data_IF_033850759227
#
_entry.id   IF_033850759227
#
_cell.length_a   1.000
_cell.length_b   1.000
_cell.length_c   1.000
_cell.angle_alpha   90.00
_cell.angle_beta   90.00
_cell.angle_gamma   90.00
#
_symmetry.space_group_name_H-M   'P 1'
#
loop_
_entity.id
_entity.type
_entity.pdbx_description
1 polymer ?
#
# COMPACT_ATOMS: atom_id res chain seq x y z
N UNK A 1 9.72 -22.83 -21.24
CA UNK A 1 10.15 -22.40 -20.36
C UNK A 1 10.35 -20.58 -20.11
N UNK A 2 9.72 -20.05 -20.09
CA UNK A 2 9.77 -18.64 -19.96
C UNK A 2 10.74 -18.12 -18.79
N UNK A 3 11.52 -16.71 -19.35
CA UNK A 3 12.59 -16.11 -17.73
C UNK A 3 11.83 -16.34 -16.90
N UNK A 4 10.31 -15.50 -16.61
CA UNK A 4 9.65 -15.84 -15.51
C UNK A 4 9.86 -17.20 -14.58
N UNK A 5 9.26 -18.54 -15.77
CA UNK A 5 9.68 -19.94 -15.25
C UNK A 5 10.72 -19.61 -14.62
N UNK A 6 11.70 -19.71 -15.40
CA UNK A 6 12.95 -20.44 -14.64
C UNK A 6 13.48 -19.41 -13.54
N UNK A 7 13.28 -18.66 -13.04
CA UNK A 7 13.95 -17.67 -12.07
C UNK A 7 12.82 -18.26 -11.06
N UNK A 8 11.70 -18.37 -10.90
CA UNK A 8 10.98 -18.73 -9.76
C UNK A 8 10.91 -20.28 -9.54
N UNK A 9 11.57 -21.16 -10.09
CA UNK A 9 12.01 -22.51 -9.97
C UNK A 9 13.93 -22.54 -9.78
N UNK A 10 14.00 -21.64 -9.71
CA UNK A 10 15.37 -21.38 -9.47
C UNK A 10 15.57 -20.72 -7.95
N UNK A 11 14.80 -19.88 -7.38
CA UNK A 11 14.42 -19.02 -6.05
C UNK A 11 13.81 -20.74 -5.52
N UNK A 12 12.36 -21.28 -5.63
CA UNK A 12 11.89 -22.02 -4.96
C UNK A 12 12.35 -23.52 -4.72
N UNK A 13 12.93 -23.91 -5.88
CA UNK A 13 13.92 -25.01 -5.15
C UNK A 13 15.03 -24.92 -4.52
N UNK A 14 16.05 -23.46 -4.37
CA UNK A 14 16.72 -23.42 -3.06
C UNK A 14 16.03 -23.13 -2.03
N UNK A 15 14.70 -22.27 -1.62
CA UNK A 15 13.96 -22.02 -0.90
C UNK A 15 13.29 -23.11 0.01
N UNK A 16 12.80 -24.54 -0.73
CA UNK A 16 12.36 -25.75 -0.54
C UNK A 16 13.93 -26.51 0.17
N UNK A 17 14.81 -26.34 -0.81
CA UNK A 17 16.04 -27.17 0.00
C UNK A 17 16.34 -26.45 1.13
N UNK A 18 16.17 -25.24 1.81
CA UNK A 18 17.00 -24.23 3.01
C UNK A 18 15.53 -24.94 4.04
N UNK A 19 14.72 -24.58 3.72
CA UNK A 19 13.63 -24.49 4.41
C UNK A 19 13.86 -25.87 5.53
N UNK A 20 14.66 -26.55 5.83
CA UNK A 20 14.54 -27.69 7.02
C UNK A 20 13.24 -28.20 7.48
N UNK A 21 12.99 -27.61 8.77
CA UNK A 21 12.24 -28.06 9.94
C UNK A 21 10.81 -26.61 10.00
N UNK A 22 11.84 -25.15 9.33
CA UNK A 22 10.97 -24.07 9.50
C UNK A 22 9.83 -23.94 8.28
N UNK A 23 9.19 -22.41 8.43
CA UNK A 23 8.27 -22.10 7.16
C UNK A 23 8.97 -21.64 6.01
N UNK A 24 8.32 -22.14 4.68
CA UNK A 24 8.84 -21.24 3.57
C UNK A 24 8.70 -19.98 3.77
N UNK A 25 8.14 -19.32 4.26
CA UNK A 25 8.09 -17.86 4.47
C UNK A 25 9.67 -17.71 5.29
N UNK A 26 10.03 -17.84 6.24
CA UNK A 26 10.82 -17.69 6.64
C UNK A 26 12.03 -18.38 6.09
N UNK A 27 12.10 -19.04 5.76
CA UNK A 27 13.48 -19.20 4.48
C UNK A 27 13.29 -18.34 3.17
N UNK A 28 12.11 -18.06 2.65
CA UNK A 28 12.05 -16.99 1.38
C UNK A 28 12.79 -15.50 1.94
N UNK A 29 12.39 -15.26 3.07
CA UNK A 29 13.02 -13.92 4.13
C UNK A 29 14.56 -14.46 4.00
N UNK A 30 15.06 -15.44 4.45
CA UNK A 30 16.50 -15.80 4.61
C UNK A 30 17.01 -15.97 3.08
N UNK A 31 16.65 -16.69 2.23
CA UNK A 31 17.09 -16.94 0.53
C UNK A 31 17.31 -15.24 -0.12
N UNK A 32 16.62 -14.31 -0.14
CA UNK A 32 16.30 -13.01 -0.50
C UNK A 32 17.30 -12.43 0.17
N UNK A 33 17.28 -12.55 1.45
CA UNK A 33 18.65 -11.64 1.98
C UNK A 33 20.35 -12.17 1.65
N UNK A 34 20.34 -12.05 0.51
CA UNK A 34 21.38 -12.51 -0.58
C UNK A 34 22.89 -11.88 0.22
N UNK A 35 23.35 -12.53 1.16
CA UNK A 35 24.36 -12.36 1.43
C UNK A 35 25.48 -12.82 0.67
N UNK A 36 25.20 -13.31 -0.90
CA UNK A 36 25.84 -13.87 -1.77
C UNK A 36 25.32 -13.07 -3.12
N UNK A 37 27.18 -12.65 -3.49
CA UNK A 37 27.02 -11.34 -4.81
C UNK A 37 26.95 -12.25 -5.59
N UNK A 38 27.14 -13.51 -5.74
CA UNK A 38 26.93 -14.36 -7.15
C UNK A 38 25.43 -14.25 -7.90
N UNK A 39 24.53 -14.78 -6.64
CA UNK A 39 23.25 -15.10 -6.90
C UNK A 39 22.55 -13.69 -7.26
N UNK A 40 23.33 -12.80 -6.78
CA UNK A 40 22.50 -11.11 -6.83
C UNK A 40 23.09 -10.81 -7.93
N UNK A 41 24.13 -10.96 -8.89
CA UNK A 41 24.25 -10.20 -9.88
C UNK A 41 23.41 -11.30 -11.16
N UNK A 42 23.60 -12.67 -10.84
CA UNK A 42 22.81 -13.75 -11.88
C UNK A 42 21.03 -13.41 -12.00
N UNK A 43 20.82 -12.75 -10.86
CA UNK A 43 19.71 -12.50 -10.99
C UNK A 43 19.63 -10.82 -11.52
N UNK A 44 20.29 -10.24 -11.71
CA UNK A 44 19.94 -8.91 -11.85
C UNK A 44 20.11 -8.99 -13.43
N UNK A 45 21.61 -9.45 -13.71
CA UNK A 45 22.16 -9.38 -15.28
C UNK A 45 21.25 -10.35 -16.37
N UNK A 46 20.45 -11.14 -16.09
CA UNK A 46 20.21 -12.32 -16.72
C UNK A 46 18.48 -11.91 -16.65
N UNK A 47 17.79 -11.19 -15.72
CA UNK A 47 16.53 -11.56 -15.75
C UNK A 47 15.23 -9.92 -15.39
N UNK A 48 14.79 -9.90 -16.38
CA UNK A 48 13.86 -8.71 -16.47
C UNK A 48 13.36 -7.81 -14.76
N UNK A 49 13.23 -7.00 -14.60
CA UNK A 49 12.36 -6.13 -13.47
C UNK A 49 11.30 -6.68 -12.94
N UNK A 50 10.24 -6.97 -14.64
CA UNK A 50 9.07 -7.64 -14.67
C UNK A 50 9.20 -9.04 -14.12
N UNK A 51 10.34 -10.10 -14.65
CA UNK A 51 9.91 -11.17 -13.94
C UNK A 51 10.71 -11.25 -13.26
N UNK A 52 11.89 -10.79 -12.25
CA UNK A 52 11.67 -10.56 -10.95
C UNK A 52 10.86 -10.28 -10.15
N UNK A 53 10.13 -8.95 -10.64
CA UNK A 53 8.63 -8.44 -9.63
C UNK A 53 7.76 -9.66 -9.73
N UNK A 54 7.24 -10.68 -10.87
CA UNK A 54 6.66 -11.79 -10.69
C UNK A 54 6.95 -12.80 -10.50
N UNK A 55 8.18 -12.65 -10.05
CA UNK A 55 8.79 -13.98 -9.47
C UNK A 55 8.77 -13.77 -8.00
N UNK A 56 8.98 -12.85 -7.48
CA UNK A 56 8.84 -12.55 -6.32
C UNK A 56 7.02 -12.65 -5.45
N UNK A 57 6.62 -11.66 -6.89
CA UNK A 57 4.73 -11.95 -5.91
C UNK A 57 4.10 -13.66 -5.93
N UNK A 58 4.81 -14.28 -6.96
CA UNK A 58 4.24 -15.64 -6.82
C UNK A 58 4.77 -16.44 -5.82
N UNK A 59 6.34 -16.47 -5.42
CA UNK A 59 6.85 -17.13 -4.71
C UNK A 59 6.17 -16.31 -3.20
N UNK A 60 6.08 -15.48 -3.00
CA UNK A 60 5.24 -14.48 -1.78
C UNK A 60 4.31 -15.41 -1.86
N UNK A 61 3.18 -15.20 -2.33
CA UNK A 61 1.91 -15.81 -2.37
C UNK A 61 1.93 -17.87 -2.35
N UNK A 62 3.01 -17.69 -2.16
CA UNK A 62 2.80 -19.48 -2.09
C UNK A 62 3.38 -19.66 -0.62
N UNK A 63 4.40 -18.58 -0.54
CA UNK A 63 4.57 -18.35 1.05
C UNK A 63 3.59 -18.30 2.04
N UNK A 64 2.66 -17.13 1.73
CA UNK A 64 1.66 -16.52 2.80
C UNK A 64 0.87 -17.33 2.65
N UNK A 65 0.06 -18.38 1.33
CA UNK A 65 -0.60 -19.74 1.40
C UNK A 65 0.07 -20.83 2.46
N UNK A 66 1.20 -21.20 2.27
CA UNK A 66 1.40 -22.06 3.38
C UNK A 66 1.15 -21.42 4.94
N UNK A 67 1.85 -20.30 5.05
CA UNK A 67 2.22 -19.89 6.31
C UNK A 67 0.11 -19.63 7.40
N UNK A 68 -0.42 -19.48 6.27
CA UNK A 68 -2.21 -19.43 6.54
C UNK A 68 -2.40 -18.79 7.67
N UNK A 69 -1.83 -17.26 7.62
CA UNK A 69 -1.72 -16.70 8.58
C UNK A 69 -2.68 -15.44 8.39
N UNK A 70 -4.15 -14.87 8.50
CA UNK A 70 -4.21 -14.16 7.91
C UNK A 70 -4.28 -12.57 7.91
N UNK A 71 -3.04 -12.24 9.24
CA UNK A 71 -2.60 -10.88 9.36
C UNK A 71 -1.09 -10.97 8.36
N UNK A 72 -1.30 -11.91 7.42
CA UNK A 72 -0.56 -11.28 6.41
C UNK A 72 -1.26 -11.45 4.68
N UNK A 73 -0.45 -10.74 4.30
CA UNK A 73 -1.61 -10.35 2.99
C UNK A 73 -1.20 -9.66 2.12
N UNK A 74 -1.03 -9.53 0.40
CA UNK A 74 -0.60 -8.93 -0.39
C UNK A 74 -1.74 -7.95 -0.64
N UNK A 75 -1.69 -6.72 -0.97
CA UNK A 75 -2.06 -5.86 -1.89
C UNK A 75 -2.18 -6.40 -3.45
N UNK A 76 -3.71 -6.35 -3.92
CA UNK A 76 -3.74 -6.49 -5.29
C UNK A 76 -3.06 -6.02 -6.45
N UNK A 77 -2.59 -5.98 -7.17
CA UNK A 77 -1.89 -5.38 -8.07
C UNK A 77 -3.19 -4.57 -9.24
N UNK A 78 -4.12 -5.03 -9.23
CA UNK A 78 -5.24 -4.13 -9.34
C UNK A 78 -5.70 -2.92 -8.67
N UNK A 79 -5.47 -2.74 -7.66
CA UNK A 79 -5.81 -2.00 -6.48
C UNK A 79 -5.04 -0.91 -6.55
N UNK A 80 -3.51 -1.26 -6.80
CA UNK A 80 -2.09 -0.80 -6.80
C UNK A 80 -2.28 0.09 -8.11
N UNK A 81 -2.47 -0.77 -9.29
CA UNK A 81 -2.92 -0.11 -10.82
C UNK A 81 -4.00 1.09 -10.50
N UNK A 82 -5.30 1.25 -9.97
CA UNK A 82 -6.03 1.93 -9.43
C UNK A 82 -5.24 3.29 -9.43
N UNK A 83 -4.45 3.28 -7.52
CA UNK A 83 -3.74 3.93 -6.90
C UNK A 83 -3.05 5.02 -8.04
N UNK A 84 -2.18 4.09 -8.56
CA UNK A 84 -1.06 4.47 -10.06
C UNK A 84 -1.55 5.75 -10.25
N UNK A 85 -2.75 5.36 -11.59
CA UNK A 85 -3.33 6.19 -12.34
C UNK A 85 -4.13 7.52 -11.79
N UNK A 86 -4.61 7.30 -10.15
CA UNK A 86 -5.00 8.70 -9.27
C UNK A 86 -4.14 9.40 -9.34
N UNK A 87 -2.69 8.78 -8.76
CA UNK A 87 -1.78 9.56 -8.52
C UNK A 87 -0.89 10.59 -9.74
N UNK A 88 -1.14 9.40 -11.32
CA UNK A 88 -0.42 10.03 -12.77
C UNK A 88 -1.61 11.38 -12.99
N UNK A 89 -3.08 11.37 -12.59
CA UNK A 89 -3.74 12.52 -12.67
C UNK A 89 -3.77 13.79 -11.80
N UNK A 90 -3.42 13.07 -10.40
CA UNK A 90 -2.73 14.41 -9.14
C UNK A 90 -1.84 15.10 -10.05
N UNK A 91 -0.59 14.19 -10.08
CA UNK A 91 0.63 14.80 -10.29
C UNK A 91 1.15 15.04 -11.43
N UNK A 92 0.25 14.69 -12.79
CA UNK A 92 1.01 14.70 -13.85
C UNK A 92 2.46 14.32 -14.34
N UNK A 93 2.80 13.12 -14.00
CA UNK A 93 4.78 12.91 -13.69
C UNK A 93 5.38 13.71 -12.71
N UNK A 94 5.18 14.84 -12.09
CA UNK A 94 5.79 15.90 -11.26
C UNK A 94 6.15 14.69 -10.27
N UNK A 95 8.09 15.05 -9.55
CA UNK A 95 8.46 14.80 -8.61
C UNK A 95 7.80 14.54 -7.28
N UNK A 96 7.61 13.76 -6.44
CA UNK A 96 6.84 13.76 -5.20
C UNK A 96 7.13 12.88 -4.15
N UNK A 97 7.03 13.13 -2.79
CA UNK A 97 7.56 12.36 -2.21
C UNK A 97 5.53 11.33 -1.85
N UNK A 98 6.13 10.08 -1.60
CA UNK A 98 5.02 8.59 -1.61
C UNK A 98 5.95 8.21 0.08
N UNK A 99 4.94 7.90 0.75
CA UNK A 99 5.14 7.06 2.00
C UNK A 99 3.88 6.40 2.04
N UNK A 100 4.33 4.81 2.36
CA UNK A 100 3.42 3.78 2.67
C UNK A 100 3.64 3.42 4.36
N UNK A 101 2.28 3.27 4.98
CA UNK A 101 2.26 3.09 6.72
C UNK A 101 1.95 1.95 6.95
N UNK A 102 1.60 1.05 5.87
CA UNK A 102 1.35 -0.32 6.11
C UNK A 102 2.07 -1.66 4.81
N UNK A 103 3.18 -1.30 4.47
CA UNK A 103 3.93 -1.53 3.49
C UNK A 103 3.85 -2.97 3.10
N UNK A 104 3.90 -3.72 4.47
CA UNK A 104 3.97 -5.31 4.02
C UNK A 104 4.78 -5.83 3.56
N UNK A 105 4.63 -6.53 2.37
CA UNK A 105 5.87 -7.14 1.81
C UNK A 105 6.11 -5.82 0.14
N UNK A 106 6.15 -4.69 0.53
CA UNK A 106 6.21 -3.80 -0.34
C UNK A 106 5.61 -3.63 -1.88
N UNK A 107 4.80 -4.88 -2.23
CA UNK A 107 3.95 -4.82 -3.37
C UNK A 107 3.27 -3.81 -3.75
N UNK A 108 2.93 -2.87 -3.27
CA UNK A 108 2.31 -1.50 -3.30
C UNK A 108 2.89 -1.11 -3.94
N UNK A 109 4.41 -0.13 -3.17
CA UNK A 109 5.39 0.90 -3.99
C UNK A 109 6.35 0.20 -4.77
N UNK A 110 6.71 -1.79 -5.01
CA UNK A 110 6.97 -2.17 -5.77
C UNK A 110 6.19 -1.83 -7.11
N UNK A 111 4.68 -1.99 -7.28
CA UNK A 111 4.00 -1.55 -8.15
C UNK A 111 4.09 -0.20 -8.44
N UNK A 112 4.16 0.69 -7.99
CA UNK A 112 3.90 2.33 -8.23
C UNK A 112 5.33 2.23 -8.86
N UNK A 113 6.13 1.52 -8.48
CA UNK A 113 7.33 2.62 -9.39
C UNK A 113 7.62 1.93 -10.22
N UNK A 114 6.95 0.69 -11.02
CA UNK A 114 7.08 -0.36 -12.20
C UNK A 114 5.93 0.22 -13.09
N UNK A 115 4.85 0.42 -12.75
CA UNK A 115 3.77 0.59 -13.52
C UNK A 115 3.97 2.22 -14.10
N UNK A 116 3.95 2.86 -12.82
CA UNK A 116 3.75 4.26 -13.18
C UNK A 116 5.00 4.78 -13.10
N UNK A 117 4.33 6.17 -14.28
CA UNK A 117 5.72 6.92 -15.12
C UNK A 117 6.21 8.12 -14.46
N UNK A 118 5.26 8.28 -12.97
CA UNK A 118 6.06 9.07 -11.85
C UNK A 118 7.53 9.20 -11.72
N UNK A 119 7.93 10.80 -11.15
CA UNK A 119 9.09 10.34 -10.16
C UNK A 119 8.99 10.54 -8.55
N UNK A 120 9.03 9.23 -7.92
CA UNK A 120 8.87 9.45 -6.84
C UNK A 120 9.97 9.27 -6.16
N UNK A 121 10.49 9.88 -4.74
CA UNK A 121 10.78 9.31 -3.36
C UNK A 121 10.04 8.49 -2.62
N UNK A 122 10.73 7.00 -2.75
CA UNK A 122 9.43 6.21 -1.76
C UNK A 122 10.11 6.02 -0.17
N UNK A 123 9.18 6.08 0.29
CA UNK A 123 9.43 5.54 1.78
C UNK A 123 8.30 4.58 2.26
N UNK A 124 8.97 3.85 2.95
CA UNK A 124 8.09 2.41 3.37
C UNK A 124 7.97 2.31 5.21
N UNK A 125 7.13 2.12 5.84
CA UNK A 125 6.71 2.07 6.92
C UNK A 125 6.15 0.46 7.40
N UNK A 126 7.18 -0.02 8.13
CA UNK A 126 6.09 -1.68 8.19
C UNK A 126 6.51 -2.19 9.95
N UNK A 127 6.04 -2.50 10.93
CA UNK A 127 6.17 -3.10 12.02
C UNK A 127 6.60 -4.13 12.18
N UNK A 128 6.48 -4.90 10.63
CA UNK A 128 6.82 -6.59 10.90
C UNK A 128 8.65 -6.37 9.92
N UNK A 129 9.09 -7.16 11.00
CA UNK A 129 10.64 -7.17 10.44
C UNK A 129 10.83 -8.18 9.44
N UNK A 130 10.35 -9.41 9.25
CA UNK A 130 10.62 -9.70 8.05
C UNK A 130 10.06 -9.53 7.03
N UNK A 131 8.81 -8.70 6.99
CA UNK A 131 8.70 -7.48 5.81
C UNK A 131 9.75 -6.47 5.38
N UNK A 132 10.25 -5.80 6.39
CA UNK A 132 11.06 -4.92 6.17
C UNK A 132 12.51 -5.58 5.21
N UNK A 133 13.02 -7.08 6.25
CA UNK A 133 13.82 -7.40 5.67
C UNK A 133 13.53 -8.00 3.72
N UNK A 134 11.93 -8.18 3.63
CA UNK A 134 11.49 -8.38 2.04
C UNK A 134 11.97 -7.68 1.56
N UNK A 135 11.70 -6.69 1.44
CA UNK A 135 11.39 -5.38 0.89
C UNK A 135 12.71 -4.88 0.60
N UNK A 136 13.73 -5.07 1.44
CA UNK A 136 15.32 -4.53 1.33
C UNK A 136 15.54 -5.50 0.31
N UNK A 137 15.70 -6.40 0.38
CA UNK A 137 16.00 -7.61 -0.99
C UNK A 137 15.34 -7.31 -1.99
N UNK A 138 14.11 -6.98 -2.38
CA UNK A 138 13.38 -7.13 -3.45
C UNK A 138 13.90 -5.31 -4.08
N UNK A 139 13.59 -4.47 -3.47
CA UNK A 139 13.93 -3.03 -3.94
C UNK A 139 15.67 -3.18 -4.08
N UNK A 140 16.19 -4.18 -3.87
CA UNK A 140 17.81 -4.16 -4.20
C UNK A 140 17.73 -4.75 -5.63
N UNK A 141 17.11 -5.95 -5.64
CA UNK A 141 17.14 -6.82 -6.92
C UNK A 141 16.35 -5.68 -7.96
N UNK A 142 15.19 -5.16 -7.90
CA UNK A 142 14.57 -3.59 -8.94
C UNK A 142 15.65 -2.81 -9.15
N UNK A 143 16.85 -2.41 -8.13
CA UNK A 143 17.45 -1.18 -8.41
C UNK A 143 16.62 0.02 -7.92
N UNK A 144 15.54 -0.66 -7.29
CA UNK A 144 14.89 0.80 -6.90
C UNK A 144 15.06 1.40 -5.40
N UNK A 145 15.12 2.43 -5.46
CA UNK A 145 15.53 3.21 -4.24
C UNK A 145 14.16 3.67 -3.14
N UNK A 146 14.38 3.15 -2.06
CA UNK A 146 13.32 3.27 -0.80
C UNK A 146 14.03 3.16 0.59
N UNK A 147 13.55 4.31 1.21
CA UNK A 147 14.07 4.22 2.44
C UNK A 147 13.05 3.57 3.37
N UNK A 148 13.06 2.23 3.88
CA UNK A 148 12.52 1.16 4.71
C UNK A 148 12.73 1.62 6.26
N UNK A 149 11.87 1.98 6.54
CA UNK A 149 11.38 2.34 8.14
C UNK A 149 10.32 0.14 8.63
N UNK A 150 11.56 0.15 9.77
CA UNK A 150 11.02 -1.03 10.49
C UNK A 150 10.43 -0.49 11.25
N UNK A 151 9.42 0.28 11.80
CA UNK A 151 8.56 0.91 12.83
C UNK A 151 6.89 0.67 12.81
N UNK A 152 6.17 0.85 13.84
CA UNK A 152 4.59 1.15 13.88
C UNK A 152 4.66 2.39 13.38
N UNK A 153 3.96 2.56 12.69
CA UNK A 153 3.54 3.86 11.66
C UNK A 153 2.92 4.55 12.74
N UNK A 154 2.08 3.91 13.12
CA UNK A 154 0.92 4.54 14.57
C UNK A 154 2.15 5.36 15.89
N UNK A 155 3.43 5.28 15.72
CA UNK A 155 4.25 5.54 16.44
C UNK A 155 4.82 7.31 15.63
N UNK A 156 5.45 7.86 16.57
CA UNK A 156 5.76 9.41 16.40
C UNK A 156 7.25 9.03 15.19
N UNK A 157 7.18 9.55 13.99
CA UNK A 157 7.83 8.90 12.88
C UNK A 157 9.29 9.88 12.41
N UNK A 158 10.22 9.48 12.37
CA UNK A 158 11.43 10.39 11.61
C UNK A 158 11.87 10.55 10.44
N UNK A 159 10.43 11.18 9.95
CA UNK A 159 10.19 11.35 8.31
C UNK A 159 9.96 12.58 8.29
N UNK A 160 10.22 12.93 7.05
CA UNK A 160 9.44 14.61 6.72
C UNK A 160 8.02 14.78 6.51
N UNK A 161 7.50 15.63 6.37
CA UNK A 161 5.95 15.49 5.58
C UNK A 161 6.08 14.79 4.01
N UNK A 162 5.13 14.19 3.47
CA UNK A 162 4.91 13.61 2.48
C UNK A 162 3.99 14.83 1.65
N UNK A 163 4.20 14.08 0.06
CA UNK A 163 2.90 14.59 -0.75
C UNK A 163 1.80 13.51 -1.20
N UNK A 164 2.25 12.40 -0.99
CA UNK A 164 1.44 11.53 -0.59
C UNK A 164 1.65 10.83 0.64
N UNK A 165 0.33 10.06 1.08
CA UNK A 165 0.65 8.65 1.91
C UNK A 165 -0.30 8.13 1.53
N UNK A 166 -0.02 6.70 1.40
CA UNK A 166 -0.50 5.36 1.22
C UNK A 166 -0.75 4.22 1.93
N UNK A 167 -1.63 3.93 1.96
CA UNK A 167 -1.73 2.49 2.54
C UNK A 167 -3.04 1.42 2.18
N UNK A 168 -2.68 0.52 2.12
CA UNK A 168 -3.90 -0.82 2.53
C UNK A 168 -3.91 -0.90 4.25
N UNK A 169 -4.29 -0.20 4.99
CA UNK A 169 -5.01 0.09 6.04
C UNK A 169 -5.19 -1.87 6.94
N UNK A 170 -4.59 -2.44 7.85
CA UNK A 170 -4.65 -3.06 8.75
C UNK A 170 -5.69 -3.13 8.57
N UNK A 171 -6.89 -4.22 8.75
CA UNK A 171 -8.04 -4.47 9.05
C UNK A 171 -7.93 -5.08 11.10
N UNK A 172 -8.93 -4.70 11.40
CA UNK A 172 -9.16 -4.89 12.93
C UNK A 172 -8.55 -3.39 13.48
N UNK A 173 -8.18 -3.94 14.79
CA UNK A 173 -8.05 -2.76 15.98
C UNK A 173 -6.49 -2.67 16.49
N UNK A 174 -6.02 -1.79 16.64
CA UNK A 174 -5.01 -1.36 17.22
C UNK A 174 -4.92 -1.75 18.96
N UNK A 175 -3.72 -2.34 18.47
CA UNK A 175 -2.96 -3.44 20.08
C UNK A 175 -2.71 -2.53 21.26
N UNK A 176 -1.75 -1.35 21.17
CA UNK A 176 -1.19 -0.41 21.74
C UNK A 176 -2.71 0.76 22.44
N UNK A 177 -2.71 0.28 23.22
CA UNK A 177 -4.46 1.35 24.27
C UNK A 177 -3.91 2.86 24.23
N UNK A 178 -2.56 2.62 25.10
CA UNK A 178 -1.73 3.92 25.11
C UNK A 178 -1.61 4.47 24.77
N UNK A 179 -0.89 4.50 23.30
CA UNK A 179 -0.52 5.30 22.24
C UNK A 179 -1.60 5.63 21.61
N UNK A 180 -3.21 4.82 21.24
CA UNK A 180 -3.84 4.98 20.79
C UNK A 180 -4.45 6.67 21.83
N UNK A 181 -4.37 6.91 22.71
CA UNK A 181 -4.69 8.01 23.14
C UNK A 181 -4.00 9.30 22.49
N UNK A 182 -3.00 9.57 22.22
CA UNK A 182 -2.59 10.39 21.22
C UNK A 182 -3.30 10.55 19.92
N UNK A 183 -4.09 10.17 19.71
CA UNK A 183 -5.13 10.22 18.98
C UNK A 183 -6.43 10.62 18.74
N UNK A 184 -7.15 11.95 17.98
CA UNK A 184 -8.27 12.74 18.43
C UNK A 184 -9.17 11.63 17.97
N UNK A 185 -9.13 10.35 17.00
CA UNK A 185 -9.61 9.20 16.66
C UNK A 185 -9.77 8.56 17.41
N UNK A 186 -9.33 8.36 18.47
CA UNK A 186 -9.03 6.95 19.95
C UNK A 186 -10.20 6.98 19.91
N UNK A 187 -10.87 5.44 20.39
CA UNK A 187 -12.04 5.23 21.06
C UNK A 187 -12.48 5.66 22.09
N UNK A 188 -13.65 5.96 22.62
CA UNK A 188 -14.06 6.41 23.72
C UNK A 188 -13.81 4.85 24.50
N UNK A 189 -14.32 3.82 24.29
CA UNK A 189 -14.12 2.56 24.93
C UNK A 189 -13.52 1.62 24.60
N UNK A 190 -12.27 0.47 24.77
CA UNK A 190 -11.67 -0.39 24.25
C UNK A 190 -10.81 0.32 22.81
N UNK A 191 -10.61 -1.03 22.77
CA UNK A 191 -9.20 -0.99 21.44
C UNK A 191 -9.99 0.19 20.15
N UNK A 192 -8.91 1.32 19.31
CA UNK A 192 -9.20 1.77 18.97
C UNK A 192 -9.41 0.67 17.45
N UNK A 193 -9.72 1.59 16.21
CA UNK A 193 -9.77 0.73 15.09
C UNK A 193 -8.61 1.57 13.75
N UNK A 194 -8.03 0.63 13.68
CA UNK A 194 -6.69 1.03 12.93
C UNK A 194 -6.62 1.92 11.98
N UNK A 195 -8.25 1.53 11.12
CA UNK A 195 -8.27 2.56 9.72
C UNK A 195 -8.41 3.73 10.69
N UNK A 196 -9.01 4.20 11.39
CA UNK A 196 -9.56 5.76 11.78
C UNK A 196 -7.56 6.65 12.14
N UNK A 197 -7.23 5.31 13.11
CA UNK A 197 -5.82 6.34 13.43
C UNK A 197 -4.62 5.88 12.42
N UNK A 198 -4.99 5.56 11.31
CA UNK A 198 -4.06 5.81 10.42
C UNK A 198 -4.47 6.60 9.35
N UNK A 199 -6.25 6.68 9.35
CA UNK A 199 -6.40 8.33 8.39
C UNK A 199 -5.77 9.19 9.22
N UNK A 200 -5.70 9.63 10.28
CA UNK A 200 -5.33 10.70 11.45
C UNK A 200 -3.77 10.65 11.22
N UNK A 201 -2.66 9.41 11.11
CA UNK A 201 -1.54 9.84 10.81
C UNK A 201 -1.33 10.23 9.96
N UNK A 202 -1.78 10.02 8.54
CA UNK A 202 -1.86 10.14 7.16
C UNK A 202 -2.02 11.66 7.17
N UNK A 203 -3.11 12.36 7.70
CA UNK A 203 -3.22 13.61 7.76
C UNK A 203 -2.02 14.36 8.51
N UNK A 204 -1.01 13.59 9.92
CA UNK A 204 -0.29 14.32 10.06
C UNK A 204 0.76 14.17 10.02
N UNK A 205 1.26 13.26 8.68
CA UNK A 205 2.95 13.46 7.65
C UNK A 205 2.33 13.97 6.68
N UNK A 206 0.69 14.26 6.12
CA UNK A 206 0.93 15.17 4.71
C UNK A 206 1.56 16.68 4.90
N UNK A 207 2.05 16.82 3.51
CA UNK A 207 2.58 18.21 3.34
C UNK A 207 1.39 19.32 3.48
N UNK A 208 1.28 20.45 2.93
CA UNK A 208 0.71 21.40 2.62
C UNK A 208 0.10 21.10 1.31
N UNK A 209 -1.03 20.98 0.93
CA UNK A 209 -1.51 20.52 -0.73
C UNK A 209 -1.13 18.62 -0.24
N UNK A 210 -0.89 18.20 0.50
CA UNK A 210 -0.18 16.25 0.27
C UNK A 210 -1.60 16.10 -0.04
N UNK A 211 -1.88 14.81 -0.73
CA UNK A 211 -3.21 13.39 -0.62
C UNK A 211 -3.31 12.59 0.06
N UNK A 212 -3.40 12.18 1.08
CA UNK A 212 -3.81 10.83 1.77
C UNK A 212 -4.97 10.07 0.68
N UNK A 213 -4.35 8.72 0.26
CA UNK A 213 -4.80 7.76 -0.41
C UNK A 213 -4.58 5.97 0.23
N UNK A 214 -6.05 5.93 1.10
CA UNK A 214 -5.94 4.74 2.05
C UNK A 214 -6.95 3.97 1.35
N UNK A 215 -6.87 2.31 1.43
CA UNK A 215 -7.64 1.50 1.23
C UNK A 215 -8.04 1.26 2.42
N UNK A 216 -9.40 1.41 3.13
CA UNK A 216 -10.22 1.30 4.15
C UNK A 216 -10.78 0.32 4.06
N UNK A 217 -11.45 -0.85 4.91
CA UNK A 217 -12.25 -1.40 5.08
C UNK A 217 -14.06 -0.41 5.28
N UNK A 218 -14.89 -1.04 3.70
CA UNK A 218 -16.29 0.30 3.75
C UNK A 218 -16.55 0.45 5.08
N UNK A 219 -16.90 -0.08 6.43
CA UNK A 219 -17.46 -0.32 7.65
C UNK A 219 -16.70 1.11 8.17
N UNK A 220 -15.76 1.79 7.62
CA UNK A 220 -15.54 2.95 8.94
C UNK A 220 -16.07 4.01 8.26
N UNK A 221 -16.56 4.60 6.63
CA UNK A 221 -17.31 5.24 6.42
C UNK A 221 -18.94 5.12 7.07
N UNK A 222 -19.20 4.17 7.75
CA UNK A 222 -20.57 4.32 8.52
C UNK A 222 -20.22 5.44 9.58
N UNK A 223 -19.07 6.24 9.74
CA UNK A 223 -19.02 7.57 10.73
C UNK A 223 -19.58 7.50 11.54
N UNK A 224 -18.56 7.50 12.73
CA UNK A 224 -18.43 7.52 13.93
C UNK A 224 -18.65 9.28 14.46
N UNK A 225 -19.40 9.77 15.44
CA UNK A 225 -19.19 11.16 15.95
C UNK A 225 -18.10 11.68 16.42
N UNK A 226 -16.75 10.75 16.44
CA UNK A 226 -15.97 11.60 16.63
C UNK A 226 -14.55 11.76 15.18
N UNK A 227 -15.28 10.90 13.91
CA UNK A 227 -14.49 11.12 13.09
C UNK A 227 -15.68 11.56 11.77
N UNK A 228 -16.43 12.35 12.24
CA UNK A 228 -17.74 13.50 11.53
C UNK A 228 -16.88 14.80 12.19
N UNK A 229 -16.62 14.96 13.57
CA UNK A 229 -15.82 16.15 13.92
C UNK A 229 -14.33 16.50 13.66
N UNK A 230 -13.59 14.94 13.50
CA UNK A 230 -12.10 15.10 12.48
C UNK A 230 -12.51 15.40 11.17
N UNK A 231 -13.24 15.64 10.69
CA UNK A 231 -14.00 15.47 9.15
C UNK A 231 -14.16 17.09 8.84
N UNK A 232 -15.14 18.01 9.98
CA UNK A 232 -15.04 18.94 10.07
C UNK A 232 -13.97 19.89 10.68
N UNK A 233 -13.33 19.52 11.23
CA UNK A 233 -12.48 20.30 11.91
C UNK A 233 -11.01 20.15 11.21
N UNK A 234 -10.77 18.85 10.93
CA UNK A 234 -8.93 18.92 10.81
C UNK A 234 -8.92 17.99 9.37
N UNK A 235 -9.84 17.80 8.57
CA UNK A 235 -9.26 16.98 6.92
C UNK A 235 -10.36 17.38 5.94
N UNK A 236 -10.54 17.14 4.90
CA UNK A 236 -11.79 17.05 3.61
C UNK A 236 -11.46 15.72 3.68
N UNK A 237 -12.36 15.06 3.63
CA UNK A 237 -12.47 13.60 2.31
C UNK A 237 -12.84 13.80 1.26
N UNK A 238 -11.84 14.58 0.52
CA UNK A 238 -12.33 14.48 -1.12
C UNK A 238 -12.72 13.05 -2.06
N UNK A 239 -12.34 11.97 -1.85
CA UNK A 239 -13.18 11.29 -2.58
C UNK A 239 -13.80 9.78 -1.63
N UNK A 240 -14.65 9.11 -2.08
CA UNK A 240 -15.03 7.92 -1.99
C UNK A 240 -14.78 6.80 -3.27
N UNK A 241 -14.10 5.68 -3.23
CA UNK A 241 -13.75 5.07 -4.90
C UNK A 241 -14.25 3.68 -4.16
N UNK A 242 -15.52 3.02 -4.48
CA UNK A 242 -15.33 1.64 -3.70
C UNK A 242 -14.58 0.91 -5.17
N UNK A 243 -14.77 -0.69 -4.38
CA UNK A 243 -14.11 -1.43 -5.47
C UNK A 243 -15.00 -2.33 -5.52
N UNK A 244 -14.53 -3.26 -6.79
CA UNK A 244 -15.57 -3.71 -7.02
C UNK A 244 -15.90 -5.10 -6.30
N UNK A 245 -16.97 -5.38 -6.36
CA UNK A 245 -17.46 -6.75 -5.28
C UNK A 245 -16.73 -7.96 -5.62
N UNK A 246 -16.92 -8.15 -6.79
CA UNK A 246 -16.09 -9.62 -6.89
C UNK A 246 -14.88 -9.43 -6.44
N UNK A 247 -13.59 -8.99 -5.88
CA UNK A 247 -12.63 -8.62 -5.59
C UNK A 247 -12.28 -9.45 -4.17
N UNK A 248 -13.94 -9.29 -3.49
CA UNK A 248 -13.93 -9.92 -2.25
C UNK A 248 -14.54 -11.10 -2.08
N UNK A 249 -14.37 -12.02 -1.21
CA UNK A 249 -14.59 -13.14 -0.67
C UNK A 249 -16.39 -13.33 -0.52
N UNK A 250 -16.32 -11.75 0.35
CA UNK A 250 -17.86 -11.62 0.79
C UNK A 250 -17.73 -10.02 1.21
N UNK A 251 -18.89 -9.86 1.84
CA UNK A 251 -19.24 -8.26 2.14
C UNK A 251 -18.59 -7.59 2.92
N UNK A 252 -18.17 -8.18 4.49
CA UNK A 252 -17.58 -7.43 5.29
C UNK A 252 -16.47 -7.79 5.05
N UNK A 253 -15.80 -8.02 3.84
CA UNK A 253 -14.03 -7.84 3.32
C UNK A 253 -14.39 -6.63 2.53
N UNK A 254 -14.92 -6.09 1.87
CA UNK A 254 -15.26 -5.12 0.56
C UNK A 254 -14.56 -3.69 1.37
N UNK A 255 -13.87 -3.18 0.62
CA UNK A 255 -12.77 -1.60 0.79
C UNK A 255 -13.35 -0.90 -0.59
N UNK A 256 -12.62 0.27 0.17
CA UNK A 256 -12.79 1.58 -0.72
C UNK A 256 -11.99 2.36 -0.81
N UNK A 257 -11.22 3.20 -1.43
CA UNK A 257 -10.41 4.30 -1.44
C UNK A 257 -10.70 5.24 -1.11
N UNK A 258 -10.20 6.00 -0.42
CA UNK A 258 -10.76 7.33 0.13
C UNK A 258 -9.36 8.13 -0.30
N UNK A 259 -9.63 9.46 -0.25
CA UNK A 259 -8.98 10.66 -0.57
C UNK A 259 -9.07 11.22 0.29
N UNK A 260 -8.10 11.88 1.57
CA UNK A 260 -8.07 12.83 2.36
C UNK A 260 -6.71 13.68 1.74
N UNK A 261 -7.27 15.44 1.95
CA UNK A 261 -6.26 16.61 2.60
C UNK A 261 -6.74 16.94 3.73
N UNK A 262 -5.49 17.94 4.00
CA UNK A 262 -5.71 18.54 5.49
C UNK A 262 -6.58 19.96 5.12
N UNK A 263 -7.35 19.89 5.99
CA UNK A 263 -8.65 21.44 6.05
C UNK A 263 -7.76 22.21 5.43
N UNK A 264 -8.61 23.28 4.83
CA UNK A 264 -8.17 24.55 4.15
C UNK A 264 -7.16 24.16 2.75
N UNK A 265 -6.89 23.29 2.54
CA UNK A 265 -5.80 23.05 1.32
C UNK A 265 -7.21 23.17 0.21
N UNK A 266 -6.70 23.21 -0.97
CA UNK A 266 -7.31 23.84 -2.39
C UNK A 266 -6.77 22.76 -3.31
N UNK A 267 -6.28 21.58 -3.11
CA UNK A 267 -5.45 21.06 -4.07
C UNK A 267 -6.33 20.30 -5.05
N UNK A 268 -7.54 19.39 -3.96
CA UNK A 268 -8.87 18.71 -4.83
C UNK A 268 -9.85 19.40 -4.62
N UNK A 269 -11.06 19.43 -5.14
CA UNK A 269 -12.31 19.79 -5.12
C UNK A 269 -12.99 20.08 -4.27
N UNK A 270 -13.79 20.96 -3.69
CA UNK A 270 -15.00 20.57 -2.11
C UNK A 270 -15.19 19.60 -2.40
N UNK A 271 -16.05 19.50 -3.60
CA UNK A 271 -17.25 18.56 -3.89
C UNK A 271 -16.68 16.80 -3.62
N UNK A 272 -17.33 16.31 -2.83
CA UNK A 272 -16.81 14.49 -2.98
C UNK A 272 -17.17 14.08 -3.97
N UNK A 273 -15.70 13.76 -4.35
CA UNK A 273 -15.70 12.08 -5.68
C UNK A 273 -16.42 11.33 -4.93
N UNK A 274 -17.53 10.53 -5.85
CA UNK A 274 -18.16 9.21 -5.14
C UNK A 274 -18.42 8.63 -6.27
N UNK A 275 -17.87 7.12 -6.48
CA UNK A 275 -17.65 6.21 -7.47
C UNK A 275 -17.42 4.60 -7.06
N UNK A 276 -17.51 4.44 -7.59
CA UNK A 276 -17.60 2.58 -7.85
C UNK A 276 -16.30 2.40 -9.21
N UNK A 277 -15.33 1.63 -8.82
CA UNK A 277 -14.28 1.27 -9.92
C UNK A 277 -15.10 0.14 -10.85
N UNK A 278 -15.21 0.48 -11.74
CA UNK A 278 -15.46 -1.25 -12.75
C UNK A 278 -13.94 -2.02 -12.97
N UNK A 279 -14.80 -3.13 -12.91
CA UNK A 279 -14.12 -3.96 -13.20
C UNK A 279 -12.54 -3.69 -13.96
N UNK A 280 -11.55 -4.37 -14.04
CA UNK A 280 -10.35 -4.14 -14.70
C UNK A 280 -10.46 -5.10 -16.00
N UNK A 281 -11.28 -5.77 -16.41
CA UNK A 281 -11.73 -6.48 -17.50
C UNK A 281 -12.38 -5.58 -18.36
N UNK A 282 -13.45 -4.95 -17.67
CA UNK A 282 -14.54 -3.95 -18.63
C UNK A 282 -13.17 -2.52 -18.61
N UNK A 283 -13.05 -2.79 -19.71
CA UNK A 283 -11.62 -2.02 -20.12
C UNK A 283 -12.52 -0.12 -20.78
N UNK A 284 -13.32 0.17 -21.16
CA UNK A 284 -14.16 0.90 -21.14
C UNK A 284 -14.74 1.80 -20.66
N UNK A 285 -15.27 0.73 -19.38
CA UNK A 285 -15.56 1.40 -17.80
C UNK A 285 -14.77 2.09 -17.06
N UNK A 286 -13.62 1.35 -17.50
CA UNK A 286 -12.40 2.13 -16.74
C UNK A 286 -11.82 3.64 -17.00
N UNK A 287 -11.90 3.24 -18.62
CA UNK A 287 -11.32 4.68 -19.16
C UNK A 287 -12.52 5.82 -19.04
N UNK A 288 -13.82 5.51 -18.76
CA UNK A 288 -14.96 6.53 -18.21
C UNK A 288 -14.66 6.41 -16.79
N UNK A 289 -14.43 5.75 -16.36
CA UNK A 289 -13.82 6.20 -14.74
C UNK A 289 -12.91 7.31 -14.53
N UNK A 290 -11.63 7.11 -15.45
CA UNK A 290 -11.00 8.25 -15.34
C UNK A 290 -11.02 9.43 -15.75
N UNK A 291 -11.53 9.16 -16.89
CA UNK A 291 -11.98 10.32 -17.51
C UNK A 291 -13.42 11.63 -16.97
N UNK A 292 -13.89 10.95 -15.87
CA UNK A 292 -14.93 11.35 -14.77
C UNK A 292 -14.00 12.06 -13.75
N UNK A 293 -13.31 11.31 -13.24
CA UNK A 293 -11.91 11.49 -12.22
C UNK A 293 -11.38 12.89 -12.50
N UNK A 294 -10.85 13.09 -14.07
CA UNK A 294 -10.15 14.25 -14.16
C UNK A 294 -10.79 15.26 -14.69
N UNK A 295 -12.30 14.65 -14.89
CA UNK A 295 -13.69 15.87 -15.12
C UNK A 295 -13.76 16.53 -13.12
N UNK A 296 -13.84 15.71 -12.72
CA UNK A 296 -14.05 16.13 -11.21
C UNK A 296 -12.63 16.93 -10.93
N UNK A 297 -11.60 16.64 -11.06
CA UNK A 297 -10.37 17.31 -10.53
C UNK A 297 -10.07 18.79 -11.12
N UNK A 298 -10.87 18.99 -12.77
CA UNK A 298 -11.01 20.55 -13.16
C UNK A 298 -12.09 21.17 -12.54
N UNK A 299 -13.11 20.92 -11.36
CA UNK A 299 -13.74 21.99 -10.86
C UNK A 299 -13.43 22.34 -9.80
N UNK A 300 -11.81 22.73 -9.68
CA UNK A 300 -11.70 23.61 -8.82
C UNK A 300 -12.16 25.13 -8.59
#
# INVERSE_FOLDING_TARGET
MSDLEKLFFKIDKQVEENKGEGSYFDSLVNYLTLENDEDYFDIVDNFSKEDIKKAYQFLLLKALKELNNPSYDITPEVITMYISHILECLYNNEKISVADFASGSGNFLINLSTLSKGDYELTSVDVDNNYARLQQNIFNLLETNVEIINQDALKPLNIKKQDVIISDVPFGYYADEDNSLNYKLCSAEGYSLNALLFIEQAANYLNDNGVGVLVVHKKVLELEDNFKKFLEEDINLNAVITLPDEMFKNASQQKAIILITKKDQTKLPNQVFLAQVPSHKNKEGYANFIEEFKNWLSEK
#
